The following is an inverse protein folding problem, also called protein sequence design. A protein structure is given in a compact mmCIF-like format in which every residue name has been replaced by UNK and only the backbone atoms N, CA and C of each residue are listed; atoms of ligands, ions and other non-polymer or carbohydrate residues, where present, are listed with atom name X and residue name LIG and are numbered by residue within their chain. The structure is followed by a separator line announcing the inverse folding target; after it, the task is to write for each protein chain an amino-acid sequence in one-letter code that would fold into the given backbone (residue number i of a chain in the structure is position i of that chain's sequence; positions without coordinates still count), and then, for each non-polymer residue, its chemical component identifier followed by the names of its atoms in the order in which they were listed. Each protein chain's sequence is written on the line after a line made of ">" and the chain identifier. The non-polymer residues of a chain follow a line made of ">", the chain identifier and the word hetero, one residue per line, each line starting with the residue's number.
data_IF_753789944269
#
_entry.id   IF_753789944269
#
_cell.length_a   1.000
_cell.length_b   1.000
_cell.length_c   1.000
_cell.angle_alpha   90.00
_cell.angle_beta   90.00
_cell.angle_gamma   90.00
#
_symmetry.space_group_name_H-M   'P 1'
#
loop_
_entity.id
_entity.type
_entity.pdbx_description
1 polymer ?
#
# COMPACT_ATOMS: atom_id res chain seq x y z
N UNK A 1 13.25 46.63 20.37
CA UNK A 1 13.31 45.88 19.36
C UNK A 1 13.78 44.36 19.90
N UNK A 2 14.06 44.00 21.45
CA UNK A 2 13.68 42.44 21.74
C UNK A 2 12.16 41.50 21.29
N UNK A 3 11.18 42.19 21.46
CA UNK A 3 10.44 41.34 21.05
C UNK A 3 9.59 41.14 19.61
N UNK A 4 10.18 41.54 18.68
CA UNK A 4 9.68 41.52 17.59
C UNK A 4 10.83 40.27 16.68
N UNK A 5 12.33 40.56 17.38
CA UNK A 5 12.84 39.18 17.00
C UNK A 5 12.47 37.63 17.62
N UNK A 6 11.70 37.98 18.94
CA UNK A 6 11.28 36.91 19.83
C UNK A 6 10.21 36.64 18.96
N UNK A 7 9.21 37.33 18.70
CA UNK A 7 7.96 37.01 18.01
C UNK A 7 8.77 36.04 16.56
N UNK A 8 9.33 36.49 16.06
CA UNK A 8 9.51 36.32 14.28
C UNK A 8 9.85 34.58 14.47
N UNK A 9 11.15 35.01 15.30
CA UNK A 9 11.82 32.99 15.73
C UNK A 9 10.59 32.05 16.17
N UNK A 10 9.28 32.64 17.33
CA UNK A 10 8.71 31.91 17.52
C UNK A 10 7.69 31.07 16.41
N UNK A 11 7.52 32.53 15.35
CA UNK A 11 6.65 31.86 14.26
C UNK A 11 7.40 30.93 13.32
N UNK A 12 8.88 31.25 13.15
CA UNK A 12 9.46 30.47 12.48
C UNK A 12 9.71 28.50 12.84
N UNK A 13 9.77 28.73 14.15
CA UNK A 13 9.55 27.70 14.68
C UNK A 13 8.58 26.83 14.13
N UNK A 14 7.03 27.67 14.95
CA UNK A 14 5.39 27.09 14.39
C UNK A 14 5.53 26.43 12.48
N UNK A 15 6.36 27.37 12.07
CA UNK A 15 6.21 27.10 10.86
C UNK A 15 7.17 25.33 9.87
N UNK A 16 8.26 25.30 11.04
CA UNK A 16 9.01 23.87 11.10
C UNK A 16 8.35 23.16 11.34
N UNK A 17 6.99 22.59 12.72
CA UNK A 17 6.48 21.87 12.71
C UNK A 17 5.41 21.62 12.28
N UNK A 18 4.78 22.20 11.51
CA UNK A 18 2.97 22.20 10.27
C UNK A 18 3.45 21.23 8.89
N UNK A 19 4.68 20.61 9.00
CA UNK A 19 5.34 19.70 7.73
C UNK A 19 6.02 18.07 7.82
N UNK A 20 5.28 17.63 9.18
CA UNK A 20 5.04 16.39 8.90
C UNK A 20 3.33 15.87 8.46
N UNK A 21 3.77 15.86 7.32
CA UNK A 21 2.98 14.86 6.21
C UNK A 21 2.95 13.69 6.74
N UNK A 22 2.41 12.68 7.52
CA UNK A 22 2.47 11.67 8.37
C UNK A 22 2.16 10.70 7.47
N UNK A 23 3.39 10.26 6.32
CA UNK A 23 3.55 8.85 5.97
C UNK A 23 3.52 7.54 6.86
N UNK A 24 1.97 7.42 6.63
CA UNK A 24 1.67 6.15 7.96
C UNK A 24 1.98 4.79 7.38
N UNK A 25 3.09 5.10 8.41
CA UNK A 25 4.16 3.59 7.97
C UNK A 25 3.44 2.30 8.93
N UNK A 26 2.96 1.13 8.34
CA UNK A 26 2.47 -0.16 9.65
C UNK A 26 2.77 -1.32 8.96
N UNK A 27 2.78 -2.26 9.72
CA UNK A 27 3.63 -3.52 9.79
C UNK A 27 2.46 -4.44 8.88
N UNK A 28 2.67 -5.09 8.15
CA UNK A 28 1.82 -6.18 7.90
C UNK A 28 2.09 -7.66 8.74
N UNK A 29 0.93 -7.53 9.39
CA UNK A 29 1.01 -8.88 10.30
C UNK A 29 0.40 -10.39 9.36
N UNK A 30 -0.39 -10.66 8.85
CA UNK A 30 -1.33 -10.99 7.68
C UNK A 30 -1.17 -10.87 6.58
N UNK A 31 -1.21 -12.28 5.70
CA UNK A 31 -1.92 -12.64 4.72
C UNK A 31 -2.76 -12.65 4.47
N UNK A 32 -4.01 -12.20 4.09
CA UNK A 32 -5.54 -12.71 4.01
C UNK A 32 -5.52 -13.54 3.13
N UNK A 33 -5.86 -13.04 2.01
CA UNK A 33 -5.49 -13.68 0.77
C UNK A 33 -4.50 -12.93 -0.22
N UNK A 34 -4.96 -13.24 -1.61
CA UNK A 34 -3.53 -12.92 -2.10
C UNK A 34 -3.25 -11.06 -2.44
N UNK A 35 -4.18 -10.68 -2.64
CA UNK A 35 -3.89 -9.10 -2.73
C UNK A 35 -4.58 -8.12 -1.64
N UNK A 36 -5.06 -9.11 -0.19
CA UNK A 36 -5.58 -8.82 0.97
C UNK A 36 -4.92 -8.83 2.13
N UNK A 37 -4.51 -8.14 2.34
CA UNK A 37 -3.30 -7.52 3.85
C UNK A 37 -3.91 -7.32 5.46
N UNK A 38 -3.72 -7.71 6.28
CA UNK A 38 -3.80 -7.39 7.42
C UNK A 38 -3.06 -6.51 8.04
N UNK A 39 -2.86 -5.70 8.95
CA UNK A 39 -1.86 -4.29 9.18
C UNK A 39 -1.91 -4.91 10.76
N UNK A 40 -0.72 -4.00 11.35
CA UNK A 40 -0.28 -4.08 12.62
C UNK A 40 -1.79 -3.55 13.49
N UNK A 41 -1.78 -2.67 13.06
CA UNK A 41 -3.75 -1.86 13.80
C UNK A 41 -5.12 -2.03 13.41
N UNK A 42 -4.63 -3.42 13.04
CA UNK A 42 -5.88 -4.27 12.50
C UNK A 42 -6.83 -4.32 11.36
N UNK A 43 -6.33 -2.79 10.60
CA UNK A 43 -6.75 -2.53 9.22
C UNK A 43 -6.52 -4.11 8.13
N UNK A 44 -7.83 -3.91 7.40
CA UNK A 44 -7.75 -4.70 5.75
C UNK A 44 -7.38 -3.49 4.67
N UNK A 45 -6.49 -4.35 4.50
CA UNK A 45 -5.94 -3.09 3.22
C UNK A 45 -5.67 -3.91 2.23
N UNK A 46 -6.31 -3.78 0.96
CA UNK A 46 -6.33 -4.29 -0.68
C UNK A 46 -5.63 -3.75 -1.98
N UNK A 47 -4.63 -4.31 -2.26
CA UNK A 47 -4.22 -3.10 -3.37
C UNK A 47 -4.79 -2.59 -4.55
N UNK A 48 -4.94 -1.76 -4.49
CA UNK A 48 -5.80 -0.76 -5.29
C UNK A 48 -4.92 -0.99 -7.00
N UNK A 49 -5.45 -1.24 -7.73
CA UNK A 49 -5.27 -1.62 -9.24
C UNK A 49 -4.83 -2.64 -9.77
N UNK A 50 -5.70 -3.74 -8.62
CA UNK A 50 -4.55 -5.02 -8.64
C UNK A 50 -6.35 -6.00 -8.73
N UNK A 51 -6.62 -6.90 -9.46
CA UNK A 51 -7.69 -7.87 -9.80
C UNK A 51 -6.91 -9.35 -9.48
N UNK A 52 -6.81 -9.80 -8.77
CA UNK A 52 -6.20 -11.10 -8.40
C UNK A 52 -6.89 -12.06 -7.71
N UNK A 53 -6.75 -13.34 -8.22
CA UNK A 53 -7.42 -14.41 -7.91
C UNK A 53 -7.25 -14.80 -6.30
N UNK A 54 -8.34 -15.14 -5.95
CA UNK A 54 -8.82 -15.28 -4.61
C UNK A 54 -8.52 -16.88 -4.27
N UNK A 55 -7.80 -17.31 -2.63
CA UNK A 55 -7.71 -18.60 -2.30
C UNK A 55 -8.83 -19.33 -2.46
N UNK A 56 -10.23 -18.91 -2.42
CA UNK A 56 -11.96 -18.95 -2.51
C UNK A 56 -12.39 -19.31 -3.44
N UNK A 57 -11.15 -19.38 -4.91
CA UNK A 57 -11.71 -19.53 -6.51
C UNK A 57 -12.25 -20.76 -6.55
N UNK A 58 -13.17 -21.00 -7.34
CA UNK A 58 -13.91 -22.04 -7.72
C UNK A 58 -13.12 -23.22 -8.91
N UNK A 59 -12.55 -22.28 -9.71
CA UNK A 59 -11.31 -22.76 -10.32
C UNK A 59 -9.99 -22.90 -10.21
N UNK A 60 -9.77 -24.27 -10.05
CA UNK A 60 -8.33 -24.75 -9.01
C UNK A 60 -7.31 -24.30 -10.26
N UNK A 61 -7.02 -23.67 -10.97
CA UNK A 61 -5.66 -22.78 -11.75
C UNK A 61 -5.83 -21.31 -10.79
N UNK A 62 -6.83 -20.87 -10.99
CA UNK A 62 -6.75 -19.62 -10.43
C UNK A 62 -6.66 -19.65 -8.63
N UNK A 63 -7.14 -20.58 -7.97
CA UNK A 63 -7.07 -21.00 -6.63
C UNK A 63 -5.70 -21.71 -6.05
N UNK A 64 -4.68 -21.87 -7.13
CA UNK A 64 -3.11 -21.91 -7.49
C UNK A 64 -2.44 -21.15 -7.51
N UNK A 65 -2.69 -20.23 -8.45
CA UNK A 65 -2.15 -18.55 -8.15
C UNK A 65 -2.18 -18.02 -7.05
N UNK A 66 -3.25 -17.69 -6.80
CA UNK A 66 -3.64 -17.10 -5.61
C UNK A 66 -2.47 -18.12 -4.33
N UNK A 67 -2.87 -19.27 -4.03
CA UNK A 67 -1.78 -19.77 -2.90
C UNK A 67 -0.12 -19.35 -3.43
N UNK A 68 0.07 -19.50 -4.74
CA UNK A 68 1.35 -18.75 -4.98
C UNK A 68 1.69 -17.60 -4.74
N UNK A 69 1.03 -16.64 -4.96
CA UNK A 69 1.56 -15.05 -4.24
C UNK A 69 1.14 -15.21 -2.87
N UNK A 70 0.05 -15.53 -2.15
CA UNK A 70 -0.05 -15.61 -0.86
C UNK A 70 1.87 -16.62 -0.80
N UNK A 71 2.04 -17.37 -0.93
CA UNK A 71 3.17 -18.27 -0.42
C UNK A 71 4.49 -17.01 -0.37
N UNK A 72 4.99 -16.78 -1.30
CA UNK A 72 5.29 -15.78 -2.16
C UNK A 72 5.42 -14.46 -1.27
N UNK A 73 4.12 -14.12 -0.77
CA UNK A 73 4.36 -12.53 -0.16
C UNK A 73 4.72 -12.99 1.55
N UNK A 74 4.17 -14.19 1.95
CA UNK A 74 3.97 -14.54 3.45
C UNK A 74 5.98 -14.73 3.85
N UNK A 75 6.90 -14.92 2.65
CA UNK A 75 8.36 -14.86 2.84
C UNK A 75 8.87 -13.86 2.56
N UNK A 76 8.19 -12.63 2.06
CA UNK A 76 9.07 -11.28 1.38
C UNK A 76 8.53 -10.08 2.30
N UNK A 77 7.23 -10.30 2.44
CA UNK A 77 6.09 -8.96 3.24
C UNK A 77 5.83 -9.12 4.68
N UNK A 78 5.85 -10.17 4.83
CA UNK A 78 5.43 -10.10 6.62
C UNK A 78 6.45 -10.05 7.83
N UNK A 79 5.50 -9.25 8.25
CA UNK A 79 6.48 -8.27 9.15
C UNK A 79 7.15 -6.99 8.44
N UNK A 80 7.45 -6.66 7.15
CA UNK A 80 7.93 -5.31 6.88
C UNK A 80 7.33 -4.46 7.49
N UNK A 81 7.71 -3.23 7.45
CA UNK A 81 6.93 -1.75 7.44
C UNK A 81 6.94 -1.45 5.71
N UNK A 82 5.23 -1.04 5.83
CA UNK A 82 5.29 -0.54 4.41
C UNK A 82 4.83 0.68 5.06
N UNK A 83 4.85 1.74 3.75
CA UNK A 83 4.30 3.04 3.47
C UNK A 83 2.56 2.72 3.25
N UNK A 84 1.63 3.38 3.81
CA UNK A 84 0.38 2.99 3.34
C UNK A 84 -0.41 4.28 3.10
N UNK A 85 -0.61 4.07 1.70
CA UNK A 85 -1.38 5.12 1.01
C UNK A 85 -2.68 4.83 0.28
N UNK A 86 -3.91 5.41 1.82
CA UNK A 86 -5.00 4.71 1.38
C UNK A 86 -5.86 5.83 -0.04
N UNK A 87 -6.40 5.16 -1.37
CA UNK A 87 -7.01 5.53 -1.96
C UNK A 87 -8.84 5.57 -1.94
N UNK A 88 -9.28 4.51 -1.39
CA UNK A 88 -10.82 4.73 -0.86
C UNK A 88 -10.63 3.68 0.50
N UNK A 89 -12.30 3.92 1.25
CA UNK A 89 -12.47 3.09 2.19
C UNK A 89 -13.92 2.61 1.50
N UNK A 90 -13.87 1.17 1.81
CA UNK A 90 -14.74 0.21 0.97
C UNK A 90 -15.22 -0.17 2.40
N UNK A 91 -16.21 0.27 3.09
CA UNK A 91 -17.42 0.29 4.09
C UNK A 91 -17.91 -0.54 3.88
N UNK A 92 -18.93 -1.30 2.86
CA UNK A 92 -19.52 -2.43 2.69
C UNK A 92 -18.75 -3.71 2.94
N UNK A 93 -17.38 -3.96 2.36
CA UNK A 93 -16.59 -5.18 2.37
C UNK A 93 -15.34 -4.67 4.02
N UNK A 94 -15.45 -3.88 4.45
CA UNK A 94 -14.63 -3.30 5.91
C UNK A 94 -13.27 -3.43 5.42
N UNK A 95 -12.77 -3.34 4.10
CA UNK A 95 -11.54 -2.61 3.61
C UNK A 95 -11.60 -1.28 3.03
N UNK A 96 -9.59 -1.28 3.53
CA UNK A 96 -9.23 0.24 2.74
C UNK A 96 -8.37 -0.55 1.16
N UNK A 97 -8.74 0.28 0.26
CA UNK A 97 -7.88 -0.05 -1.49
C UNK A 97 -6.87 1.50 -0.81
N UNK A 98 -5.66 0.74 -1.11
CA UNK A 98 -4.72 1.26 -0.89
C UNK A 98 -3.51 1.17 -1.68
N UNK A 99 -2.02 1.82 -1.86
CA UNK A 99 -0.96 1.52 -2.86
C UNK A 99 -0.32 1.10 -1.20
N UNK A 100 0.67 0.49 -1.34
CA UNK A 100 1.74 -0.30 -0.47
C UNK A 100 2.61 -0.06 -1.06
N UNK A 101 4.14 0.65 -0.06
CA UNK A 101 5.44 0.92 -0.74
C UNK A 101 6.29 0.68 0.63
N UNK A 102 7.20 -0.51 -0.37
CA UNK A 102 8.31 -0.83 0.73
C UNK A 102 9.47 0.39 0.73
N UNK A 103 10.05 1.10 1.80
CA UNK A 103 11.85 2.32 1.39
C UNK A 103 12.24 1.21 1.87
N UNK A 104 13.25 1.53 0.46
CA UNK A 104 14.81 0.81 0.75
C UNK A 104 15.71 1.76 0.46
N UNK A 105 16.41 1.69 1.01
CA UNK A 105 18.24 3.19 1.01
C UNK A 105 18.26 3.55 -0.53
N UNK A 106 18.14 2.65 -1.55
CA UNK A 106 17.93 2.54 -3.17
C UNK A 106 16.55 3.38 -4.26
N UNK A 107 15.91 2.18 -3.57
CA UNK A 107 15.03 2.51 -4.06
C UNK A 107 13.29 2.04 -3.58
N UNK A 108 12.50 2.47 -3.75
CA UNK A 108 10.99 2.17 -3.47
C UNK A 108 10.60 1.20 -3.99
N UNK A 109 10.18 0.15 -3.69
CA UNK A 109 9.00 -1.24 -4.03
C UNK A 109 7.91 -1.05 -4.02
N UNK A 110 7.02 -0.22 -5.03
CA UNK A 110 5.97 -0.38 -5.22
C UNK A 110 4.74 -1.77 -5.08
N UNK A 111 4.20 -2.15 -3.91
CA UNK A 111 4.00 -3.97 -4.04
C UNK A 111 2.83 -3.74 -5.19
N UNK A 112 2.05 -2.59 -5.45
CA UNK A 112 0.54 -3.02 -6.73
C UNK A 112 1.05 -3.12 -7.47
N UNK A 113 2.17 -2.32 -8.57
CA UNK A 113 3.28 -2.56 -9.16
C UNK A 113 3.79 -4.36 -9.15
N UNK A 114 4.58 -4.68 -8.65
CA UNK A 114 5.01 -5.78 -8.53
C UNK A 114 3.98 -6.80 -8.49
N UNK A 115 3.03 -6.91 -8.09
CA UNK A 115 2.00 -7.81 -8.37
C UNK A 115 1.92 -7.83 -9.57
N UNK A 116 1.07 -7.19 -10.08
CA UNK A 116 1.30 -7.36 -11.87
C UNK A 116 2.51 -7.88 -12.48
N UNK A 117 3.59 -7.37 -12.53
CA UNK A 117 4.58 -7.57 -12.84
C UNK A 117 4.97 -8.75 -12.71
N UNK A 118 4.54 -10.00 -11.29
CA UNK A 118 4.71 -11.37 -11.36
C UNK A 118 3.80 -11.84 -11.88
N UNK A 119 2.65 -11.44 -12.53
CA UNK A 119 1.68 -12.04 -12.80
C UNK A 119 0.85 -13.15 -11.78
N UNK A 120 0.78 -12.07 -10.62
CA UNK A 120 -0.32 -12.54 -9.98
C UNK A 120 -1.52 -12.15 -9.97
N UNK A 121 -1.31 -10.92 -10.74
CA UNK A 121 -3.33 -9.96 -10.86
C UNK A 121 -2.86 -9.42 -12.08
N UNK A 122 -3.90 -9.16 -12.48
CA UNK A 122 -4.29 -7.75 -14.10
C UNK A 122 -4.56 -6.54 -13.28
N UNK A 123 -4.18 -5.09 -13.95
CA UNK A 123 -4.85 -4.33 -13.65
C UNK A 123 -5.99 -4.05 -13.97
N UNK A 124 -6.86 -3.52 -12.49
CA UNK A 124 -8.17 -3.17 -12.60
C UNK A 124 -8.37 -1.42 -12.33
N UNK A 125 -9.04 -1.07 -13.11
CA UNK A 125 -9.59 0.79 -13.44
C UNK A 125 -10.35 1.30 -11.98
N UNK A 126 -9.24 1.34 -10.94
CA UNK A 126 -9.75 1.44 -9.73
C UNK A 126 -8.87 2.46 -8.83
N UNK A 127 -8.04 3.19 -9.50
CA UNK A 127 -7.09 4.11 -9.05
C UNK A 127 -6.97 5.68 -10.55
N UNK A 128 -6.35 6.77 -9.81
CA UNK A 128 -5.96 7.62 -10.47
C UNK A 128 -5.31 7.33 -12.00
N UNK A 129 -5.48 8.46 -12.81
CA UNK A 129 -5.21 8.75 -14.04
C UNK A 129 -3.29 7.92 -14.23
N UNK A 130 -2.50 8.84 -13.13
CA UNK A 130 -1.08 8.82 -13.17
C UNK A 130 -0.61 7.36 -13.04
N UNK A 131 -1.18 6.73 -11.73
CA UNK A 131 -1.32 5.15 -11.55
C UNK A 131 -1.84 4.13 -12.34
N UNK A 132 -3.10 4.35 -12.81
CA UNK A 132 -3.33 4.04 -14.27
C UNK A 132 -2.23 3.56 -14.74
N UNK A 133 -1.27 4.38 -15.37
CA UNK A 133 -0.39 4.09 -16.82
C UNK A 133 0.23 3.46 -16.39
N UNK A 134 1.01 3.41 -14.98
CA UNK A 134 1.85 2.77 -14.58
C UNK A 134 1.67 1.17 -14.33
N UNK A 135 0.43 0.94 -14.16
CA UNK A 135 0.19 -0.29 -13.84
C UNK A 135 -0.23 -0.91 -15.12
N UNK A 136 -0.09 -0.67 -15.63
CA UNK A 136 -0.88 -0.94 -17.26
C UNK A 136 0.72 -1.88 -17.96
N UNK A 137 1.80 -0.72 -18.02
CA UNK A 137 2.92 -0.73 -18.26
C UNK A 137 3.68 -2.30 -17.96
N UNK A 138 3.02 -2.21 -16.49
CA UNK A 138 3.52 -3.53 -15.74
C UNK A 138 3.16 -4.87 -16.72
N UNK A 139 1.93 -5.02 -16.80
CA UNK A 139 1.34 -6.32 -17.38
C UNK A 139 2.11 -6.90 -18.79
#
# INVERSE_FOLDING_TARGET
>A
MVGDKLRLILALLFLCTVNTLECQSSKIVKIVDSNLFELEDGRLVKLAGVDAPQLSNSNPYFAETAKEAVSYYRGTLLKRNVEVKTVSIIEDKKYELVYLTIQYPLEDLDLNQKFIENGFGKFFNNVDSAKKVILIQSQ
#
